data_IF_045175370974
#
_entry.id   IF_045175370974
#
_cell.length_a   1.000
_cell.length_b   1.000
_cell.length_c   1.000
_cell.angle_alpha   90.00
_cell.angle_beta   90.00
_cell.angle_gamma   90.00
#
_symmetry.space_group_name_H-M   'P 1'
#
loop_
_entity.id
_entity.type
_entity.pdbx_description
1 polymer ?
#
# COMPACT_ATOMS: atom_id res chain seq x y z
N UNK A 1 24.07 3.45 11.12
CA UNK A 1 23.35 1.90 10.77
C UNK A 1 23.09 2.16 9.31
N UNK A 2 23.39 1.82 8.79
CA UNK A 2 22.73 1.58 6.87
C UNK A 2 22.04 0.52 7.00
N UNK A 3 20.64 1.23 6.84
CA UNK A 3 19.79 -0.04 6.53
C UNK A 3 19.79 -0.48 5.03
N UNK A 4 20.25 -1.87 4.48
CA UNK A 4 20.14 -1.73 2.90
C UNK A 4 18.85 -1.96 2.72
N UNK A 5 17.85 -1.36 1.68
CA UNK A 5 16.66 -1.59 1.06
C UNK A 5 16.61 -3.28 1.22
N UNK A 6 15.62 -3.60 2.27
CA UNK A 6 15.39 -4.82 2.50
C UNK A 6 14.52 -5.47 1.21
N UNK A 7 14.99 -6.14 0.29
CA UNK A 7 14.32 -6.53 -0.74
C UNK A 7 13.10 -7.73 -0.42
N UNK A 8 12.65 -7.09 0.68
CA UNK A 8 11.22 -8.06 0.89
C UNK A 8 9.74 -7.18 0.74
N UNK A 9 8.73 -7.74 0.51
CA UNK A 9 7.58 -7.27 0.39
C UNK A 9 7.29 -6.14 1.09
N UNK A 10 6.70 -4.58 0.74
CA UNK A 10 6.44 -3.81 1.34
C UNK A 10 5.18 -3.63 1.69
N UNK A 11 4.69 -2.93 2.64
CA UNK A 11 3.47 -2.71 2.38
C UNK A 11 2.63 -1.44 2.15
N UNK A 12 1.71 -1.69 1.58
CA UNK A 12 0.74 -0.44 0.70
C UNK A 12 -0.59 0.00 0.95
N UNK A 13 -1.24 1.12 1.04
CA UNK A 13 -2.52 1.36 0.95
C UNK A 13 -2.86 1.90 0.06
N UNK A 14 -3.79 1.33 -0.92
CA UNK A 14 -4.64 2.13 -2.06
C UNK A 14 -5.43 2.97 -1.83
N UNK A 15 -6.08 4.28 -2.57
CA UNK A 15 -7.10 4.53 -2.60
C UNK A 15 -7.73 3.86 -4.36
N UNK A 16 -9.04 3.14 -4.15
CA UNK A 16 -9.66 3.00 -5.40
C UNK A 16 -10.81 3.87 -5.56
N UNK A 17 -11.59 3.31 -7.01
CA UNK A 17 -13.19 3.65 -7.35
C UNK A 17 -13.73 2.89 -6.78
N UNK A 18 -14.71 3.11 -5.95
CA UNK A 18 -15.37 2.38 -4.96
C UNK A 18 -16.65 1.79 -6.31
N UNK A 19 -16.86 2.31 -7.04
CA UNK A 19 -17.69 1.99 -8.29
C UNK A 19 -17.40 0.32 -8.99
N UNK A 20 -15.90 0.28 -8.75
CA UNK A 20 -15.18 -0.74 -9.73
C UNK A 20 -14.43 -1.71 -8.83
N UNK A 21 -14.75 -1.13 -7.02
CA UNK A 21 -13.91 -2.14 -6.15
C UNK A 21 -13.65 -3.24 -6.64
N UNK A 22 -14.33 -4.19 -6.47
CA UNK A 22 -14.12 -5.79 -7.18
C UNK A 22 -13.14 -5.98 -7.99
N UNK A 23 -13.92 -5.12 -8.93
CA UNK A 23 -12.64 -5.45 -10.35
C UNK A 23 -11.31 -5.06 -10.25
N UNK A 24 -10.97 -3.99 -9.35
CA UNK A 24 -9.80 -3.23 -8.74
C UNK A 24 -8.92 -4.19 -8.27
N UNK A 25 -9.76 -4.99 -7.28
CA UNK A 25 -9.42 -5.69 -5.99
C UNK A 25 -8.23 -7.06 -6.95
N UNK A 26 -9.24 -7.96 -7.75
CA UNK A 26 -8.70 -8.62 -8.47
C UNK A 26 -7.78 -8.16 -9.31
N UNK A 27 -7.62 -7.39 -10.94
CA UNK A 27 -6.69 -6.64 -11.36
C UNK A 27 -5.61 -5.93 -10.15
N UNK A 28 -5.50 -5.58 -9.30
CA UNK A 28 -3.99 -5.55 -8.29
C UNK A 28 -3.57 -6.96 -7.72
N UNK A 29 -4.53 -7.77 -7.36
CA UNK A 29 -3.82 -9.74 -6.75
C UNK A 29 -3.13 -9.82 -7.89
N UNK A 30 -3.75 -9.97 -9.83
CA UNK A 30 -3.10 -9.93 -10.77
C UNK A 30 -2.32 -9.06 -10.96
N UNK A 31 -1.93 -8.10 -10.67
CA UNK A 31 -0.55 -6.75 -10.53
C UNK A 31 0.48 -7.47 -9.56
N UNK A 32 0.34 -8.59 -8.49
CA UNK A 32 1.21 -9.15 -7.47
C UNK A 32 1.01 -8.71 -6.10
N UNK A 33 -0.41 -7.98 -5.97
CA UNK A 33 -0.72 -7.39 -4.96
C UNK A 33 -1.20 -8.55 -3.80
N UNK A 34 -0.19 -8.75 -2.34
CA UNK A 34 -1.16 -9.72 -1.45
C UNK A 34 -2.18 -8.48 -0.76
N UNK A 35 -3.34 -9.05 -0.57
CA UNK A 35 -4.25 -8.19 -0.04
C UNK A 35 -4.13 -8.44 1.52
N UNK A 36 -4.54 -7.80 2.30
CA UNK A 36 -4.51 -7.89 3.25
C UNK A 36 -5.95 -7.35 4.42
N UNK A 37 -6.70 -6.13 3.52
CA UNK A 37 -7.58 -5.41 3.93
C UNK A 37 -8.31 -4.85 3.17
N UNK A 38 -9.42 -4.74 2.86
CA UNK A 38 -10.41 -4.65 2.11
C UNK A 38 -11.70 -3.33 2.58
N UNK A 39 -12.10 -2.47 2.26
CA UNK A 39 -12.53 -1.75 2.59
C UNK A 39 -13.36 -0.81 1.78
N UNK A 40 -14.27 -1.77 0.87
CA UNK A 40 -14.82 -1.48 -0.26
C UNK A 40 -16.21 -0.16 -0.02
N UNK A 41 -16.55 -0.21 0.95
CA UNK A 41 -17.88 1.19 1.23
C UNK A 41 -16.72 2.83 1.05
N UNK A 42 -15.62 2.86 1.58
CA UNK A 42 -14.52 4.18 1.15
C UNK A 42 -13.67 3.94 0.33
N UNK A 43 -13.69 2.84 -0.37
CA UNK A 43 -12.40 2.52 -1.66
C UNK A 43 -10.73 2.73 -1.28
N UNK A 44 -10.85 1.81 -0.39
CA UNK A 44 -9.53 1.77 0.68
C UNK A 44 -9.41 0.10 0.02
N UNK A 45 -7.75 -0.23 -0.20
CA UNK A 45 -7.39 -1.79 0.17
C UNK A 45 -6.04 -1.79 0.71
N UNK A 46 -5.73 -2.86 1.11
CA UNK A 46 -4.15 -2.54 1.86
C UNK A 46 -3.53 -4.27 1.16
N UNK A 47 -2.49 -3.90 1.37
CA UNK A 47 -1.89 -5.60 1.13
C UNK A 47 -0.25 -4.88 1.27
N UNK A 48 0.81 -6.26 0.65
CA UNK A 48 1.65 -6.28 0.34
C UNK A 48 1.95 -6.40 -0.63
N UNK A 49 3.47 -6.06 -1.03
CA UNK A 49 3.38 -5.99 -2.98
C UNK A 49 5.17 -6.03 -2.61
N UNK A 50 5.63 -7.00 -3.72
CA UNK A 50 7.53 -6.40 -4.06
C UNK A 50 7.39 -5.13 -4.46
N UNK A 51 8.85 -4.28 -4.14
CA UNK A 51 8.57 -2.96 -4.12
C UNK A 51 9.10 -2.82 -5.28
N UNK A 52 9.30 -3.56 -6.51
CA UNK A 52 9.75 -3.40 -7.94
C UNK A 52 8.62 -3.45 -8.83
N UNK A 53 7.23 -4.02 -8.03
CA UNK A 53 5.90 -4.32 -8.71
C UNK A 53 5.03 -2.95 -8.64
N UNK A 54 5.41 -2.08 -7.65
CA UNK A 54 4.37 -0.79 -7.42
C UNK A 54 4.32 0.20 -8.64
N UNK A 55 5.45 0.20 -9.75
CA UNK A 55 4.36 0.59 -10.78
C UNK A 55 3.63 -0.07 -11.90
N UNK A 56 3.74 -1.14 -11.81
CA UNK A 56 2.63 -1.87 -12.17
C UNK A 56 1.19 -1.90 -11.64
N UNK A 57 1.43 -2.14 -10.35
CA UNK A 57 0.30 -1.59 -9.85
C UNK A 57 -0.58 -0.31 -9.82
N UNK A 58 0.47 0.90 -9.62
CA UNK A 58 0.01 2.03 -10.35
C UNK A 58 -1.34 1.92 -11.49
N UNK A 59 -0.49 1.21 -12.43
CA UNK A 59 -1.06 1.21 -13.98
C UNK A 59 -2.62 0.61 -13.76
N UNK A 60 -3.07 -0.32 -12.80
CA UNK A 60 -4.37 -0.95 -12.98
C UNK A 60 -5.22 0.39 -12.90
N UNK A 61 -6.33 0.17 -14.02
CA UNK A 61 -7.05 0.72 -14.06
C UNK A 61 -8.61 1.05 -12.83
N UNK A 62 -8.72 2.07 -12.31
CA UNK A 62 -9.34 2.42 -11.54
C UNK A 62 -8.53 2.67 -10.18
N UNK A 63 -7.85 2.21 -9.86
CA UNK A 63 -6.30 2.95 -8.76
C UNK A 63 -6.19 4.48 -8.69
N UNK A 64 -6.75 5.33 -7.67
CA UNK A 64 -6.40 6.52 -7.77
C UNK A 64 -5.06 6.89 -7.01
N UNK A 65 -4.88 6.42 -6.01
CA UNK A 65 -3.09 6.29 -5.23
C UNK A 65 -2.61 4.79 -5.05
N UNK A 66 -1.64 4.96 -4.97
CA UNK A 66 -0.81 4.12 -4.02
C UNK A 66 0.45 4.76 -3.15
N UNK A 67 -0.17 4.41 -1.64
CA UNK A 67 0.77 4.88 -0.78
C UNK A 67 1.92 3.88 0.03
N UNK A 68 3.11 4.50 -0.03
CA UNK A 68 3.52 3.10 1.39
C UNK A 68 3.54 3.19 2.55
N UNK A 69 2.39 2.27 2.83
CA UNK A 69 2.61 1.79 4.49
C UNK A 69 4.19 2.59 5.18
N UNK A 70 3.92 3.80 5.91
CA UNK A 70 5.40 3.79 6.84
C UNK A 70 5.07 3.67 8.03
N UNK A 71 5.81 3.03 8.71
CA UNK A 71 6.32 3.31 10.32
C UNK A 71 6.53 4.25 10.51
N UNK A 72 5.35 5.36 11.15
CA UNK A 72 5.82 6.54 12.01
C UNK A 72 5.92 5.83 13.21
N UNK A 73 7.29 6.35 14.19
CA UNK A 73 7.38 5.70 15.57
C UNK A 73 7.27 7.51 15.95
N UNK A 74 6.53 7.12 17.33
CA UNK A 74 6.54 8.41 18.58
C UNK A 74 7.74 8.78 18.52
N UNK A 75 8.23 10.30 19.13
CA UNK A 75 9.38 10.32 19.51
C UNK A 75 9.47 9.51 20.77
N UNK A 76 10.75 9.41 21.88
CA UNK A 76 10.33 8.73 22.77
C UNK A 76 10.13 10.09 24.10
N UNK A 77 9.38 9.98 25.00
CA UNK A 77 8.78 10.45 25.95
C UNK A 77 9.54 11.73 26.22
N UNK A 78 10.94 11.47 26.46
CA UNK A 78 12.28 12.17 26.67
C UNK A 78 12.74 13.38 25.85
N UNK A 79 12.25 13.16 24.27
CA UNK A 79 12.67 13.73 22.82
C UNK A 79 12.49 15.44 23.61
N UNK A 80 13.41 15.76 23.18
CA UNK A 80 13.51 17.77 23.11
C UNK A 80 12.52 18.14 22.56
N UNK A 81 11.87 17.79 21.20
CA UNK A 81 10.61 18.03 20.92
C UNK A 81 9.70 17.52 20.75
N UNK A 82 8.05 17.74 20.51
CA UNK A 82 6.80 16.91 20.25
C UNK A 82 6.85 17.62 18.50
#
# INVERSE_FOLDING_TARGET
MSESPSSGPVGVILSVDPDRFAEVVEAARGAGLTVTGEQAILGTLSGTIAEDRIPALKAVAGIESVDRDRTVHLPPPDAPIQ
#
